data_IF_799234195700
#
_entry.id   IF_799234195700
#
_cell.length_a   1.000
_cell.length_b   1.000
_cell.length_c   1.000
_cell.angle_alpha   90.00
_cell.angle_beta   90.00
_cell.angle_gamma   90.00
#
_symmetry.space_group_name_H-M   'P 1'
#
loop_
_entity.id
_entity.type
_entity.pdbx_description
1 polymer ?
#
# COMPACT_ATOMS: atom_id res chain seq x y z
N UNK A 1 -10.91 -9.52 17.38
CA UNK A 1 -9.75 -9.61 17.95
C UNK A 1 -8.74 -9.77 17.08
N UNK A 2 -8.11 -8.84 16.36
CA UNK A 2 -6.86 -9.36 15.35
C UNK A 2 -5.65 -8.27 16.09
N UNK A 3 -4.52 -9.36 16.80
CA UNK A 3 -4.08 -8.87 17.88
C UNK A 3 -2.99 -8.16 16.24
N UNK A 4 -2.68 -8.55 15.19
CA UNK A 4 -2.00 -7.99 14.11
C UNK A 4 -1.80 -6.84 14.09
N UNK A 5 -3.75 -6.50 13.56
CA UNK A 5 -4.12 -5.55 13.13
C UNK A 5 -3.90 -4.15 14.01
N UNK A 6 -4.03 -4.50 15.23
CA UNK A 6 -4.03 -3.93 16.33
C UNK A 6 -2.14 -3.27 16.90
N UNK A 7 -1.18 -3.93 16.32
CA UNK A 7 0.22 -3.70 16.60
C UNK A 7 0.56 -3.52 15.37
N UNK A 8 0.16 -3.10 14.19
CA UNK A 8 0.42 -2.56 13.03
C UNK A 8 -0.20 -1.09 13.00
N UNK A 9 -1.32 -0.76 13.34
CA UNK A 9 -1.51 -0.20 14.10
C UNK A 9 -1.28 1.03 15.31
N UNK A 10 -0.38 0.16 15.96
CA UNK A 10 0.47 0.91 16.88
C UNK A 10 1.80 1.73 15.99
N UNK A 11 2.31 1.13 15.75
CA UNK A 11 3.92 1.12 14.49
C UNK A 11 3.11 2.38 13.59
N UNK A 12 2.25 2.49 13.38
CA UNK A 12 2.12 3.07 11.81
C UNK A 12 2.05 4.39 13.04
N UNK A 13 1.07 4.60 13.86
CA UNK A 13 1.48 5.45 14.80
C UNK A 13 2.28 5.92 15.39
N UNK A 14 3.58 5.13 15.95
CA UNK A 14 4.46 5.50 16.51
C UNK A 14 5.19 5.78 15.92
N UNK A 15 5.70 5.49 14.34
CA UNK A 15 7.04 6.24 13.35
C UNK A 15 6.38 7.14 12.02
N UNK A 16 4.95 6.90 11.88
CA UNK A 16 4.55 8.04 10.54
C UNK A 16 3.47 8.90 10.97
N UNK A 17 3.06 8.59 12.24
CA UNK A 17 1.95 9.77 12.60
C UNK A 17 0.64 10.25 11.86
N UNK A 18 -0.37 9.40 11.16
CA UNK A 18 -0.44 10.01 10.09
C UNK A 18 -1.14 11.04 10.61
N UNK A 19 -1.57 12.31 9.91
CA UNK A 19 -2.04 13.64 10.33
C UNK A 19 -4.03 13.54 10.02
N UNK A 20 -4.44 12.33 9.36
CA UNK A 20 -5.60 12.63 9.79
C UNK A 20 -6.24 11.38 10.36
N UNK A 21 -7.80 11.59 10.86
CA UNK A 21 -7.85 10.27 11.54
C UNK A 21 -9.02 9.40 11.13
N UNK A 22 -9.16 9.24 10.02
CA UNK A 22 -9.78 8.25 9.41
C UNK A 22 -8.79 7.64 8.37
N UNK A 23 -8.15 6.66 8.87
CA UNK A 23 -6.60 5.85 8.38
C UNK A 23 -7.19 4.36 9.10
N UNK A 24 -6.83 3.76 8.04
CA UNK A 24 -6.80 1.85 8.33
C UNK A 24 -5.64 1.54 7.74
N UNK A 25 -5.20 -0.40 8.37
CA UNK A 25 -4.84 -0.76 7.98
C UNK A 25 -5.24 -1.94 7.36
N UNK A 26 -4.23 -2.43 5.81
CA UNK A 26 -4.73 -4.19 5.61
C UNK A 26 -3.37 -4.69 5.87
N UNK A 27 -3.61 -6.26 6.35
CA UNK A 27 -2.65 -7.16 6.48
C UNK A 27 -2.70 -7.94 5.01
N UNK A 28 -1.38 -7.94 4.01
CA UNK A 28 -1.26 -8.52 2.88
C UNK A 28 -0.03 -9.48 3.10
N UNK A 29 0.02 -10.46 2.26
CA UNK A 29 0.96 -11.57 1.54
C UNK A 29 2.29 -10.76 0.73
N UNK A 30 2.77 -9.77 1.22
CA UNK A 30 4.23 -8.83 1.12
C UNK A 30 3.38 -7.81 0.21
N UNK A 31 4.93 -6.74 -0.48
CA UNK A 31 4.67 -5.56 -0.91
C UNK A 31 3.98 -5.67 -2.26
N UNK A 32 4.07 -6.97 -3.16
CA UNK A 32 3.67 -6.86 -4.40
C UNK A 32 2.43 -7.12 -4.31
N UNK A 33 1.41 -8.04 -3.22
CA UNK A 33 0.17 -8.13 -3.50
C UNK A 33 -0.39 -6.96 -3.30
N UNK A 34 -0.46 -5.91 -1.78
CA UNK A 34 -0.35 -5.40 -1.79
C UNK A 34 -0.49 -3.63 -2.91
N UNK A 35 0.78 -3.99 -3.58
CA UNK A 35 1.03 -3.24 -4.73
C UNK A 35 -0.54 -3.61 -5.78
N UNK A 36 -0.33 -4.78 -6.22
CA UNK A 36 -1.39 -5.11 -7.24
C UNK A 36 -2.96 -4.84 -6.53
N UNK A 37 -3.17 -4.71 -5.34
CA UNK A 37 -4.54 -4.96 -5.04
C UNK A 37 -4.88 -3.02 -5.38
N UNK A 38 -3.94 -2.13 -5.22
CA UNK A 38 -3.93 -0.97 -5.12
C UNK A 38 -3.89 -0.51 -6.87
N UNK A 39 -3.60 -0.94 -7.78
CA UNK A 39 -3.74 -0.85 -8.93
C UNK A 39 -5.52 -0.80 -8.98
N UNK A 40 -5.30 -2.01 -9.10
CA UNK A 40 -6.68 -2.84 -8.71
C UNK A 40 -7.95 -2.30 -9.27
N UNK A 41 -8.09 -1.37 -7.64
CA UNK A 41 -8.85 -0.28 -7.06
C UNK A 41 -8.71 1.25 -7.87
N UNK A 42 -7.82 1.37 -8.24
CA UNK A 42 -7.48 2.68 -8.55
C UNK A 42 -7.24 3.22 -9.53
N UNK A 43 -6.62 2.14 -11.02
CA UNK A 43 -6.32 2.41 -12.33
C UNK A 43 -7.43 1.37 -13.41
N UNK A 44 -7.34 2.31 -14.64
CA UNK A 44 -8.27 1.33 -15.67
C UNK A 44 -7.75 1.21 -16.08
N UNK A 45 -8.00 -0.09 -17.48
CA UNK A 45 -7.35 0.29 -18.77
C UNK A 45 -7.01 1.15 -19.78
N UNK A 46 -5.81 1.86 -20.04
CA UNK A 46 -5.68 3.02 -20.63
C UNK A 46 -5.35 3.78 -19.72
N UNK A 47 -5.72 4.16 -19.08
CA UNK A 47 -4.76 5.25 -17.26
C UNK A 47 -3.24 5.04 -17.81
N UNK A 48 -3.19 6.36 -17.67
CA UNK A 48 -1.54 6.96 -17.81
C UNK A 48 -1.08 6.79 -16.40
N UNK A 49 -0.03 5.83 -16.07
CA UNK A 49 0.62 5.63 -14.23
C UNK A 49 1.75 6.64 -14.43
N UNK A 50 2.16 7.57 -13.56
CA UNK A 50 3.29 7.79 -12.89
C UNK A 50 4.40 7.02 -12.47
N UNK A 51 5.80 6.71 -13.20
CA UNK A 51 6.60 6.23 -12.30
C UNK A 51 8.04 6.96 -12.06
N UNK A 52 9.11 6.81 -11.28
CA UNK A 52 10.25 6.99 -11.22
C UNK A 52 11.39 6.46 -12.49
N UNK A 53 12.39 7.32 -13.11
CA UNK A 53 12.68 6.92 -13.57
C UNK A 53 14.47 6.88 -13.11
N UNK A 54 15.14 5.82 -12.57
CA UNK A 54 14.40 4.81 -12.94
C UNK A 54 13.60 4.07 -11.44
N UNK A 55 12.36 3.22 -11.98
CA UNK A 55 11.89 2.36 -10.95
C UNK A 55 11.99 1.10 -10.54
N UNK A 56 11.69 0.60 -9.62
CA UNK A 56 11.82 -1.04 -9.30
C UNK A 56 10.74 -1.62 -10.44
N UNK A 57 11.46 -2.91 -11.05
CA UNK A 57 11.28 -3.68 -12.68
C UNK A 57 9.48 -3.85 -11.95
N UNK A 58 10.01 -4.92 -10.65
CA UNK A 58 8.80 -5.83 -10.31
C UNK A 58 7.53 -5.24 -9.94
N UNK A 59 7.35 -3.70 -10.38
CA UNK A 59 6.47 -3.14 -10.18
C UNK A 59 5.29 -2.03 -11.65
N UNK A 60 6.13 -2.90 -12.43
CA UNK A 60 5.86 -2.80 -14.33
C UNK A 60 6.12 -4.00 -15.17
N UNK A 61 6.67 -5.01 -14.71
CA UNK A 61 6.96 -5.96 -15.73
C UNK A 61 6.70 -6.85 -14.45
N UNK A 62 5.70 -6.78 -13.63
CA UNK A 62 5.08 -8.10 -13.32
C UNK A 62 4.44 -9.07 -14.50
#
# INVERSE_FOLDING_TARGET
>A
HFPLVKKWKEFQTQWHNPPFKNWDVAIVPGSQDGYWKILELVVDEGDPVMVQAPTYPGSIAA
#
